data_IF_428147378820
#
_entry.id   IF_428147378820
#
_cell.length_a   1.000
_cell.length_b   1.000
_cell.length_c   1.000
_cell.angle_alpha   90.00
_cell.angle_beta   90.00
_cell.angle_gamma   90.00
#
_symmetry.space_group_name_H-M   'P 1'
#
loop_
_entity.id
_entity.type
_entity.pdbx_description
1 polymer ?
#
# COMPACT_ATOMS: atom_id res chain seq x y z
N UNK A 1 22.26 -27.39 -36.75
CA UNK A 1 22.55 -26.49 -37.40
C UNK A 1 21.30 -25.74 -37.04
N UNK A 2 21.30 -24.43 -36.66
CA UNK A 2 20.78 -23.64 -36.32
C UNK A 2 18.97 -23.41 -36.19
N UNK A 3 18.67 -23.07 -34.71
CA UNK A 3 18.16 -22.31 -34.07
C UNK A 3 17.63 -21.50 -35.13
N UNK A 4 15.95 -20.89 -35.18
CA UNK A 4 15.41 -19.28 -35.62
C UNK A 4 14.10 -19.53 -34.64
N UNK A 5 14.16 -19.59 -33.15
CA UNK A 5 12.77 -19.11 -32.85
C UNK A 5 13.04 -17.61 -32.54
N UNK A 6 12.25 -16.93 -33.50
CA UNK A 6 12.05 -15.53 -33.64
C UNK A 6 11.59 -14.89 -32.89
N UNK A 7 12.19 -14.15 -31.56
CA UNK A 7 11.76 -13.23 -30.67
C UNK A 7 11.01 -12.05 -31.40
N UNK A 8 9.72 -12.43 -31.04
CA UNK A 8 8.55 -11.50 -31.32
C UNK A 8 9.02 -10.34 -30.47
N UNK A 9 9.86 -9.43 -31.55
CA UNK A 9 10.26 -7.71 -30.38
C UNK A 9 8.43 -7.33 -30.67
N UNK A 10 7.83 -7.18 -29.85
CA UNK A 10 6.53 -6.29 -29.58
C UNK A 10 7.32 -5.03 -29.24
N UNK A 11 7.54 -4.42 -30.33
CA UNK A 11 7.64 -2.55 -30.62
C UNK A 11 6.08 -1.90 -30.13
N UNK A 12 5.31 -2.70 -29.27
CA UNK A 12 4.21 -2.00 -28.92
C UNK A 12 4.96 -1.11 -27.30
N UNK A 13 4.59 0.43 -27.24
CA UNK A 13 4.44 1.27 -26.27
C UNK A 13 3.25 0.59 -25.22
N UNK A 14 4.12 -0.04 -23.98
CA UNK A 14 3.05 -0.95 -22.69
C UNK A 14 2.00 0.33 -22.10
N UNK A 15 1.07 0.10 -22.47
CA UNK A 15 0.17 0.33 -21.81
C UNK A 15 -0.94 -0.08 -21.81
N UNK A 16 -1.44 0.19 -20.14
CA UNK A 16 -2.46 -0.42 -19.22
C UNK A 16 -3.85 0.11 -19.17
N UNK A 17 -4.98 -0.58 -19.72
CA UNK A 17 -6.13 -0.32 -19.19
C UNK A 17 -6.88 -0.88 -18.63
N UNK A 18 -7.43 -0.54 -17.49
CA UNK A 18 -7.66 1.07 -17.29
C UNK A 18 -5.70 0.82 -16.54
N UNK A 19 -5.54 2.10 -16.75
CA UNK A 19 -4.08 2.76 -15.78
C UNK A 19 -3.48 2.25 -14.79
N UNK A 20 -2.30 1.73 -14.45
CA UNK A 20 -1.64 1.11 -13.37
C UNK A 20 -2.19 1.62 -12.32
N UNK A 21 -1.98 2.50 -12.06
CA UNK A 21 -2.52 3.35 -10.15
C UNK A 21 -4.23 2.87 -10.28
N UNK A 22 -4.88 3.16 -11.03
CA UNK A 22 -6.52 3.04 -10.36
C UNK A 22 -6.45 0.92 -10.89
N UNK A 23 -5.59 0.31 -11.27
CA UNK A 23 -5.88 -0.96 -10.90
C UNK A 23 -5.10 -1.16 -9.71
N UNK A 24 -4.35 -0.68 -9.08
CA UNK A 24 -3.65 -0.82 -7.44
C UNK A 24 -4.88 -0.31 -6.54
N UNK A 25 -5.92 0.58 -7.06
CA UNK A 25 -6.77 1.07 -5.80
C UNK A 25 -7.92 0.57 -6.13
N UNK A 26 -8.60 0.03 -7.06
CA UNK A 26 -9.35 -1.00 -7.38
C UNK A 26 -9.06 -2.50 -6.91
N UNK A 27 -7.98 -3.05 -6.79
CA UNK A 27 -7.82 -3.83 -6.22
C UNK A 27 -7.80 -3.99 -4.52
N UNK A 28 -7.66 -2.43 -3.88
CA UNK A 28 -7.72 -2.12 -2.61
C UNK A 28 -8.85 -2.01 -2.09
N UNK A 29 -9.82 -1.63 -3.01
CA UNK A 29 -11.32 -1.43 -3.06
C UNK A 29 -11.99 -2.81 -3.31
N UNK A 30 -11.75 -3.94 -3.96
CA UNK A 30 -11.84 -5.21 -4.07
C UNK A 30 -11.33 -6.14 -2.36
N UNK A 31 -10.92 -5.72 -1.74
CA UNK A 31 -10.08 -6.02 -0.17
C UNK A 31 -10.88 -5.52 0.55
N UNK A 32 -11.18 -4.34 0.38
CA UNK A 32 -12.37 -3.82 1.09
C UNK A 32 -13.13 -4.48 0.94
N UNK A 33 -14.08 -4.92 0.10
CA UNK A 33 -15.34 -5.46 0.51
C UNK A 33 -15.37 -6.78 0.45
N UNK A 34 -14.41 -7.58 0.63
CA UNK A 34 -13.88 -9.32 1.10
C UNK A 34 -14.24 -9.22 2.08
N UNK A 35 -12.56 -8.02 2.93
CA UNK A 35 -13.15 -7.86 4.70
C UNK A 35 -13.59 -7.20 5.01
N UNK A 36 -14.45 -6.20 4.89
CA UNK A 36 -15.33 -5.21 5.34
C UNK A 36 -14.74 -4.61 6.49
N UNK A 37 -13.41 -4.00 6.13
CA UNK A 37 -12.45 -3.30 7.29
C UNK A 37 -13.29 -2.16 8.05
N UNK A 38 -13.26 -1.92 9.27
CA UNK A 38 -14.35 -0.42 9.96
C UNK A 38 -13.07 0.69 9.89
N UNK A 39 -11.36 0.30 10.37
CA UNK A 39 -10.33 1.28 10.37
C UNK A 39 -9.33 0.66 9.90
N UNK A 40 -9.41 1.98 8.01
CA UNK A 40 -8.52 1.66 7.39
C UNK A 40 -6.87 2.64 7.70
N UNK A 41 -5.87 2.60 7.35
CA UNK A 41 -5.24 3.31 7.19
C UNK A 41 -4.01 3.07 5.87
N UNK A 42 -3.59 4.32 5.49
CA UNK A 42 -3.24 4.72 4.03
C UNK A 42 -1.80 5.15 4.92
N UNK A 43 -0.79 4.38 4.52
CA UNK A 43 0.77 4.86 4.85
C UNK A 43 1.36 5.12 3.21
N UNK A 44 1.98 6.76 3.36
CA UNK A 44 2.14 7.27 1.93
C UNK A 44 0.89 7.73 1.05
N UNK A 45 0.28 8.12 1.49
CA UNK A 45 -1.12 8.77 1.13
C UNK A 45 -1.49 9.21 -0.05
N UNK A 46 -0.16 10.27 -0.17
CA UNK A 46 0.19 11.58 -1.03
C UNK A 46 -0.82 12.21 -1.48
N UNK A 47 -1.44 11.87 -2.42
CA UNK A 47 -2.57 12.88 -3.00
C UNK A 47 -4.48 12.85 -2.42
N UNK A 48 -4.08 11.47 -1.68
CA UNK A 48 -5.06 11.51 -0.56
C UNK A 48 -6.62 10.67 -1.53
N UNK A 49 -5.87 10.21 -3.02
CA UNK A 49 -6.49 9.72 -4.02
C UNK A 49 -7.51 8.43 -3.60
N UNK A 50 -6.29 7.37 -2.99
CA UNK A 50 -6.78 6.19 -2.21
C UNK A 50 -7.87 6.30 -1.53
N UNK A 51 -7.78 6.86 0.16
CA UNK A 51 -8.42 7.28 0.59
C UNK A 51 -9.95 8.17 0.13
N UNK A 52 -9.74 8.56 -0.89
CA UNK A 52 -11.23 9.58 -1.35
C UNK A 52 -11.87 8.51 -2.13
N UNK A 53 -11.50 7.46 -2.80
CA UNK A 53 -11.88 6.28 -3.28
C UNK A 53 -13.00 5.56 -2.03
N UNK A 54 -11.69 5.04 -1.48
CA UNK A 54 -12.44 4.42 0.04
C UNK A 54 -13.65 5.22 0.99
N UNK A 55 -13.76 6.11 1.17
CA UNK A 55 -14.27 7.05 1.75
C UNK A 55 -16.05 6.61 1.58
N UNK A 56 -16.24 5.88 0.15
CA UNK A 56 -17.47 5.64 -0.53
C UNK A 56 -17.86 4.36 0.05
N UNK A 57 -16.91 3.47 0.61
CA UNK A 57 -17.18 2.17 1.55
C UNK A 57 -17.75 2.23 2.52
N UNK A 58 -18.95 1.82 2.67
CA UNK A 58 -20.11 2.18 4.00
C UNK A 58 -19.56 0.90 4.99
N UNK A 59 -18.58 0.10 4.92
CA UNK A 59 -18.31 -0.63 5.91
C UNK A 59 -17.01 0.18 6.83
N UNK A 60 -16.21 1.41 6.09
CA UNK A 60 -15.66 2.05 7.03
C UNK A 60 -16.50 2.97 7.97
N UNK A 61 -15.58 3.09 8.90
CA UNK A 61 -15.99 4.11 9.85
C UNK A 61 -14.79 5.23 10.23
N UNK A 62 -13.34 4.29 9.83
CA UNK A 62 -11.85 5.44 10.46
C UNK A 62 -11.30 5.38 9.27
N UNK A 63 -11.06 6.35 8.41
CA UNK A 63 -9.62 6.71 7.58
C UNK A 63 -8.57 7.65 8.55
N UNK A 64 -7.41 6.91 7.95
CA UNK A 64 -6.39 7.72 7.93
C UNK A 64 -5.48 7.62 6.94
N UNK A 65 -4.98 9.13 6.87
CA UNK A 65 -3.71 8.80 5.74
C UNK A 65 -2.67 9.33 6.71
N UNK A 66 -1.27 8.65 6.25
CA UNK A 66 -0.04 9.04 7.22
C UNK A 66 0.68 9.36 5.67
N UNK A 67 2.02 10.30 5.70
CA UNK A 67 2.91 11.08 4.63
C UNK A 67 3.29 11.78 4.94
N UNK A 68 4.83 11.94 4.48
CA UNK A 68 5.73 12.76 4.81
C UNK A 68 5.99 14.05 4.35
N UNK A 69 4.87 14.00 3.27
CA UNK A 69 5.02 15.50 2.31
C UNK A 69 3.77 16.14 2.71
N UNK A 70 3.52 16.78 4.05
CA UNK A 70 2.39 17.63 4.35
C UNK A 70 1.67 18.49 3.37
N UNK A 71 2.27 19.19 2.28
CA UNK A 71 2.28 20.12 1.81
C UNK A 71 1.23 19.65 0.44
N UNK A 72 1.52 18.35 -0.26
CA UNK A 72 0.95 17.57 -0.91
C UNK A 72 -0.56 17.18 -0.18
N UNK A 73 -0.72 16.85 0.79
CA UNK A 73 -2.05 16.54 1.54
C UNK A 73 -2.87 17.68 1.55
N UNK A 74 -2.19 18.75 2.37
CA UNK A 74 -2.74 19.90 2.21
C UNK A 74 -3.60 20.67 1.22
N UNK A 75 -3.03 20.42 0.08
CA UNK A 75 -3.48 20.61 -1.59
C UNK A 75 -4.72 20.01 -1.62
N UNK A 76 -4.95 18.44 -1.41
CA UNK A 76 -5.89 17.86 -2.09
C UNK A 76 -6.94 17.45 -0.58
N UNK A 77 -6.94 17.53 0.26
CA UNK A 77 -7.77 17.27 1.35
C UNK A 77 -9.03 17.43 1.08
N UNK A 78 -9.17 18.95 0.66
CA UNK A 78 -10.46 19.11 0.40
C UNK A 78 -11.24 18.21 -0.38
N UNK A 79 -10.96 17.07 -1.02
CA UNK A 79 -11.48 15.64 -1.61
C UNK A 79 -12.12 14.79 -0.42
N UNK A 80 -11.85 14.91 0.76
CA UNK A 80 -12.30 13.94 1.35
C UNK A 80 -13.44 15.08 2.24
N UNK A 81 -13.50 15.75 2.04
CA UNK A 81 -14.85 16.55 2.80
C UNK A 81 -16.10 15.98 2.50
N UNK A 82 -17.21 16.23 3.92
CA UNK A 82 -18.47 15.61 3.41
C UNK A 82 -18.69 15.96 2.11
N UNK A 83 -19.74 15.56 1.17
CA UNK A 83 -20.40 16.21 -0.26
C UNK A 83 -21.54 16.53 0.67
N UNK A 84 -22.22 17.76 -0.77
CA UNK A 84 -22.98 18.61 -0.22
C UNK A 84 -24.55 17.59 -0.12
N UNK A 85 -24.23 16.52 -0.45
CA UNK A 85 -25.79 15.53 -0.20
C UNK A 85 -25.44 15.20 1.43
N UNK A 86 -24.33 15.09 1.55
CA UNK A 86 -23.95 14.37 2.94
C UNK A 86 -24.85 15.46 4.06
N UNK A 87 -24.42 16.72 4.06
CA UNK A 87 -25.43 17.37 5.17
C UNK A 87 -26.73 17.85 4.77
N UNK A 88 -27.66 17.11 3.61
CA UNK A 88 -28.50 17.57 3.10
C UNK A 88 -29.23 16.21 3.63
N UNK A 89 -28.56 15.30 3.52
CA UNK A 89 -29.30 13.96 4.17
C UNK A 89 -28.16 13.00 4.56
N UNK A 90 -27.87 13.52 6.16
CA UNK A 90 -26.80 12.75 6.79
C UNK A 90 -27.19 11.31 7.22
N UNK A 91 -26.33 10.78 6.56
CA UNK A 91 -26.35 8.66 6.60
C UNK A 91 -26.44 8.59 8.02
N UNK A 92 -26.79 7.65 8.26
CA UNK A 92 -26.92 7.01 9.80
C UNK A 92 -25.05 6.57 10.23
N UNK A 93 -24.09 6.40 9.31
CA UNK A 93 -22.69 6.11 9.40
C UNK A 93 -21.93 7.16 9.92
N UNK A 94 -21.44 7.33 10.94
CA UNK A 94 -20.12 8.14 10.61
C UNK A 94 -18.68 8.18 10.12
N UNK A 95 -18.17 8.32 9.59
CA UNK A 95 -17.15 8.33 9.08
C UNK A 95 -15.97 9.40 9.53
N UNK A 96 -15.02 9.23 10.18
CA UNK A 96 -13.85 9.93 10.78
C UNK A 96 -12.80 9.68 9.75
N UNK A 97 -11.90 10.79 9.10
CA UNK A 97 -10.72 10.95 8.28
C UNK A 97 -9.92 11.66 8.89
N UNK A 98 -8.76 11.15 8.75
CA UNK A 98 -7.87 12.24 9.89
C UNK A 98 -6.40 11.96 8.76
N UNK A 99 -5.74 12.79 8.43
CA UNK A 99 -4.55 13.02 7.99
C UNK A 99 -3.51 13.83 8.80
N UNK A 100 -2.01 12.52 8.87
CA UNK A 100 -1.31 12.90 9.75
C UNK A 100 -0.30 13.22 8.67
N UNK A 101 0.81 13.80 8.83
CA UNK A 101 2.30 14.29 8.38
C UNK A 101 3.07 13.71 9.72
N UNK A 102 4.24 12.62 9.30
CA UNK A 102 5.01 12.04 10.23
C UNK A 102 5.59 10.85 9.05
N UNK A 103 6.46 10.20 9.64
CA UNK A 103 7.40 9.12 9.08
C UNK A 103 6.65 7.73 8.99
N UNK A 104 6.39 6.22 8.58
CA UNK A 104 6.07 5.27 8.73
C UNK A 104 7.58 3.98 9.68
N UNK A 105 8.77 5.41 9.37
CA UNK A 105 9.68 4.66 10.33
C UNK A 105 9.49 5.25 11.64
N UNK A 106 8.81 5.96 12.21
CA UNK A 106 8.58 6.35 13.48
C UNK A 106 6.89 5.54 14.17
N UNK A 107 6.79 5.14 15.42
CA UNK A 107 5.21 4.72 15.82
C UNK A 107 5.09 5.73 16.71
N UNK A 108 3.89 5.58 16.45
CA UNK A 108 3.03 6.83 16.73
C UNK A 108 1.63 6.18 17.47
N UNK A 109 1.21 6.17 18.60
CA UNK A 109 -0.25 5.59 19.38
C UNK A 109 -1.17 5.80 18.36
N UNK A 110 -1.59 6.68 17.53
CA UNK A 110 -2.33 7.23 16.89
C UNK A 110 -3.13 5.84 15.77
N UNK A 111 -2.07 5.44 15.35
CA UNK A 111 -2.02 4.19 14.48
C UNK A 111 -2.59 2.86 14.79
N UNK A 112 -2.51 2.91 16.17
CA UNK A 112 -3.09 1.30 17.13
C UNK A 112 -4.79 0.82 16.35
N UNK A 113 -4.01 -0.49 16.24
CA UNK A 113 -5.48 -1.19 16.61
C UNK A 113 -6.43 -0.93 14.63
N UNK A 114 -5.81 -0.11 14.06
CA UNK A 114 -6.58 -0.40 12.95
C UNK A 114 -6.69 -2.12 11.88
N UNK A 115 -7.68 -2.16 11.49
CA UNK A 115 -8.30 -2.91 10.63
C UNK A 115 -7.38 -3.74 9.24
N UNK A 116 -6.99 -3.12 8.70
CA UNK A 116 -6.49 -2.74 6.93
C UNK A 116 -5.48 -1.90 7.30
N UNK A 117 -4.15 -1.45 7.09
CA UNK A 117 -3.09 -0.62 6.48
C UNK A 117 -2.89 -1.06 5.33
N UNK A 118 -2.40 0.08 3.93
CA UNK A 118 -2.25 0.01 3.10
C UNK A 118 -0.66 0.46 2.92
N UNK A 119 0.45 0.53 2.44
CA UNK A 119 1.53 0.82 2.00
C UNK A 119 1.83 0.60 0.04
N UNK A 120 1.18 1.61 -0.71
CA UNK A 120 0.83 1.42 -2.01
C UNK A 120 2.13 1.99 -2.63
N UNK A 121 3.14 1.27 -3.30
CA UNK A 121 4.24 2.06 -4.07
C UNK A 121 4.95 2.87 -2.67
N UNK A 122 4.96 2.41 -1.51
CA UNK A 122 5.94 3.45 -0.45
C UNK A 122 7.18 2.71 0.10
N UNK A 123 7.29 1.18 0.15
CA UNK A 123 8.54 0.47 0.58
C UNK A 123 9.72 1.19 -0.42
N UNK A 124 10.14 1.43 -1.30
CA UNK A 124 10.92 1.27 -2.72
C UNK A 124 11.45 2.92 -2.19
N UNK A 125 10.97 3.74 -1.23
CA UNK A 125 10.86 5.39 -1.62
C UNK A 125 11.81 5.62 0.09
N UNK A 126 11.88 3.92 0.88
CA UNK A 126 12.52 3.97 1.74
C UNK A 126 14.31 4.30 2.14
N UNK A 127 14.83 4.93 3.33
CA UNK A 127 16.14 4.81 2.90
C UNK A 127 16.22 3.12 3.76
N UNK A 128 17.55 2.91 3.37
CA UNK A 128 17.50 1.16 4.21
C UNK A 128 17.57 1.39 5.44
N UNK A 129 17.98 2.98 6.39
CA UNK A 129 17.51 2.33 7.85
C UNK A 129 15.91 2.51 8.29
N UNK A 130 15.12 3.26 7.55
CA UNK A 130 14.01 3.51 7.33
C UNK A 130 13.20 1.71 6.82
N UNK A 131 13.54 1.13 5.66
CA UNK A 131 13.05 0.13 5.50
C UNK A 131 13.21 -0.91 6.49
N UNK A 132 14.38 -0.88 7.30
CA UNK A 132 14.78 -1.81 8.48
C UNK A 132 13.85 -1.57 9.68
N UNK A 133 13.32 -0.47 10.00
CA UNK A 133 12.55 -0.02 10.64
C UNK A 133 10.67 -0.83 10.67
N UNK A 134 10.55 -0.98 9.55
CA UNK A 134 9.37 -0.49 8.34
C UNK A 134 8.31 -1.82 9.13
N UNK A 135 8.83 -3.02 9.32
CA UNK A 135 8.51 -3.77 9.89
C UNK A 135 8.09 -4.06 11.26
N UNK A 136 9.03 -3.67 11.99
CA UNK A 136 8.88 -3.56 13.42
C UNK A 136 7.35 -2.28 13.70
N UNK A 137 7.74 -1.13 12.71
CA UNK A 137 6.60 -0.31 13.16
C UNK A 137 5.31 -1.29 12.60
N UNK A 138 4.91 -1.66 11.57
CA UNK A 138 4.04 -2.10 11.37
C UNK A 138 3.26 -3.40 11.09
N UNK A 139 4.21 -4.63 11.26
CA UNK A 139 3.42 -5.56 11.85
C UNK A 139 3.78 -5.86 13.42
N UNK A 140 5.08 -5.26 13.93
CA UNK A 140 5.20 -5.54 15.28
C UNK A 140 4.46 -4.04 16.47
N UNK A 141 4.35 -3.22 16.08
CA UNK A 141 3.52 -1.91 16.82
C UNK A 141 2.05 -1.80 16.32
N UNK A 142 1.85 -1.61 15.16
CA UNK A 142 0.43 -0.90 14.94
C UNK A 142 -0.53 -2.16 15.06
N UNK A 143 0.42 -3.61 14.16
CA UNK A 143 0.09 -4.88 14.14
C UNK A 143 -1.80 -5.30 13.77
N UNK A 144 -1.82 -4.23 12.55
CA UNK A 144 -3.09 -4.59 12.01
C UNK A 144 -3.98 -6.15 11.83
N UNK A 145 -4.99 -6.53 11.15
CA UNK A 145 -5.59 -8.01 11.21
C UNK A 145 -4.83 -7.91 9.34
N UNK A 146 -5.03 -6.62 8.77
CA UNK A 146 -4.52 -7.31 7.32
C UNK A 146 -3.75 -5.81 6.69
N UNK A 147 -2.46 -6.33 5.99
CA UNK A 147 -1.26 -5.23 5.41
C UNK A 147 -1.70 -5.55 3.85
N UNK A 148 -1.40 -4.37 2.96
CA UNK A 148 -0.74 -4.62 2.06
C UNK A 148 -0.32 -3.51 1.57
N UNK A 149 0.93 -4.44 0.76
CA UNK A 149 2.20 -3.96 0.45
C UNK A 149 2.03 -4.05 -1.11
N UNK A 150 2.01 -2.97 -1.96
CA UNK A 150 2.61 -3.13 -3.06
C UNK A 150 4.22 -2.41 -3.68
N UNK A 151 4.86 -2.23 -4.52
CA UNK A 151 5.94 -2.03 -4.68
C UNK A 151 6.26 -2.72 -6.27
N UNK A 152 7.13 -1.91 -7.35
CA UNK A 152 7.42 -2.62 -8.50
C UNK A 152 7.53 -3.49 -8.53
N UNK A 153 7.64 -4.10 -9.77
CA UNK A 153 8.66 -5.37 -9.80
C UNK A 153 9.51 -5.30 -11.09
N UNK A 154 10.89 -5.18 -10.78
CA UNK A 154 12.11 -4.89 -11.71
C UNK A 154 11.85 -5.50 -13.15
N UNK A 155 11.64 -7.07 -12.71
CA UNK A 155 11.87 -7.79 -13.92
C UNK A 155 10.70 -7.26 -15.11
N UNK A 156 9.84 -6.50 -14.69
CA UNK A 156 9.18 -5.73 -15.48
C UNK A 156 9.72 -4.53 -16.44
N UNK A 157 10.43 -4.20 -15.67
CA UNK A 157 11.13 -2.66 -16.23
C UNK A 157 11.75 -3.04 -18.10
N UNK A 158 12.30 -4.04 -18.13
CA UNK A 158 12.77 -3.84 -19.66
C UNK A 158 11.96 -3.64 -20.73
N UNK A 159 10.37 -3.80 -20.01
CA UNK A 159 9.35 -3.66 -21.25
C UNK A 159 9.02 -2.37 -21.45
N UNK A 160 9.23 -1.93 -20.16
CA UNK A 160 8.81 -0.44 -19.99
C UNK A 160 9.62 0.77 -20.97
N UNK A 161 9.18 1.53 -21.76
CA UNK A 161 10.19 2.22 -22.85
C UNK A 161 10.68 3.18 -21.73
N UNK A 162 11.93 4.04 -21.66
CA UNK A 162 12.30 4.70 -21.01
C UNK A 162 12.93 4.45 -20.03
N UNK A 163 12.72 3.12 -19.39
CA UNK A 163 13.52 2.77 -18.89
C UNK A 163 14.88 1.95 -18.62
N UNK A 164 15.85 2.48 -17.58
CA UNK A 164 17.37 1.80 -17.60
C UNK A 164 17.79 1.18 -16.33
N UNK A 165 17.07 1.74 -15.67
CA UNK A 165 17.39 0.88 -14.18
C UNK A 165 15.63 0.98 -13.29
N UNK A 166 15.83 1.95 -12.68
CA UNK A 166 14.32 2.34 -11.95
C UNK A 166 13.66 3.47 -12.94
N UNK A 167 12.30 2.82 -12.41
CA UNK A 167 11.34 3.39 -12.91
C UNK A 167 11.12 4.97 -12.75
N UNK A 168 11.33 4.97 -11.45
CA UNK A 168 11.33 6.59 -10.82
C UNK A 168 12.87 6.90 -10.27
N UNK A 169 13.42 8.69 -10.42
CA UNK A 169 14.49 8.62 -9.65
C UNK A 169 14.36 9.16 -8.45
N UNK A 170 13.31 8.97 -7.40
CA UNK A 170 13.48 8.90 -6.20
C UNK A 170 13.22 7.36 -5.65
N UNK A 171 13.30 6.25 -6.42
CA UNK A 171 13.25 5.38 -5.79
C UNK A 171 14.79 4.96 -5.49
N UNK A 172 14.67 4.23 -4.12
CA UNK A 172 16.16 3.49 -3.63
C UNK A 172 16.45 2.49 -4.09
N UNK A 173 15.40 1.69 -4.65
CA UNK A 173 15.16 0.04 -4.74
C UNK A 173 14.26 0.27 -5.91
N UNK A 174 14.51 -0.96 -6.64
CA UNK A 174 13.46 -1.73 -7.22
C UNK A 174 13.91 -3.03 -7.34
N UNK A 175 12.83 -4.14 -6.04
CA UNK A 175 13.49 -5.22 -6.22
C UNK A 175 12.21 -6.07 -7.56
N UNK A 176 13.03 -7.42 -7.43
CA UNK A 176 12.58 -8.09 -8.33
C UNK A 176 11.65 -9.53 -7.18
N UNK A 177 11.16 -10.23 -7.81
CA UNK A 177 9.75 -10.76 -7.24
C UNK A 177 10.35 -11.77 -6.14
N UNK A 178 11.76 -12.48 -6.28
CA UNK A 178 12.77 -13.39 -5.36
C UNK A 178 12.97 -12.32 -3.90
N UNK A 179 13.47 -11.66 -4.29
CA UNK A 179 13.86 -10.37 -3.42
C UNK A 179 12.55 -9.80 -2.45
N UNK A 180 11.59 -9.26 -3.40
CA UNK A 180 10.11 -8.90 -2.62
C UNK A 180 9.41 -10.11 -1.85
N UNK A 181 9.39 -11.18 -2.44
CA UNK A 181 8.93 -12.59 -1.75
C UNK A 181 9.79 -13.29 -0.40
N UNK A 182 11.06 -12.88 -0.50
CA UNK A 182 11.78 -13.06 0.79
C UNK A 182 11.82 -12.14 1.36
N UNK A 183 12.22 -10.91 1.40
CA UNK A 183 11.19 -10.15 2.38
C UNK A 183 10.25 -10.19 2.99
N UNK A 184 8.67 -10.27 2.19
CA UNK A 184 8.08 -10.60 3.06
C UNK A 184 7.35 -11.73 3.47
N UNK A 185 8.02 -12.86 3.14
CA UNK A 185 8.43 -14.24 3.97
C UNK A 185 9.06 -14.19 4.83
N UNK A 186 10.01 -13.59 5.47
CA UNK A 186 10.73 -12.99 6.64
C UNK A 186 10.01 -12.32 7.02
N UNK A 187 9.59 -11.20 7.31
CA UNK A 187 8.55 -10.22 7.86
C UNK A 187 7.58 -11.07 8.33
N UNK A 188 6.10 -11.60 7.85
CA UNK A 188 5.48 -12.43 7.88
C UNK A 188 5.40 -13.64 8.94
N UNK A 189 6.61 -14.52 8.34
CA UNK A 189 7.34 -15.02 10.22
C UNK A 189 7.43 -14.51 11.28
N UNK A 190 8.49 -12.78 11.43
CA UNK A 190 8.69 -12.53 11.91
C UNK A 190 7.71 -12.15 13.35
N UNK A 191 6.50 -12.13 12.68
CA UNK A 191 5.39 -11.09 12.97
C UNK A 191 3.74 -11.92 12.93
N UNK A 192 4.22 -13.37 13.08
CA UNK A 192 2.90 -13.97 12.92
C UNK A 192 1.62 -13.46 11.65
N UNK A 193 2.30 -13.22 10.66
CA UNK A 193 1.03 -13.32 9.56
C UNK A 193 1.50 -14.25 8.47
N UNK A 194 0.80 -14.59 7.67
CA UNK A 194 0.62 -15.62 6.69
C UNK A 194 0.27 -14.38 5.95
N UNK A 195 1.43 -14.92 4.41
CA UNK A 195 1.19 -13.94 3.16
C UNK A 195 0.68 -14.32 1.99
N UNK A 196 -0.10 -13.92 0.82
CA UNK A 196 -0.27 -13.94 -0.80
C UNK A 196 0.07 -13.10 -1.42
N UNK A 197 0.98 -13.52 -2.63
CA UNK A 197 1.73 -12.66 -3.39
C UNK A 197 0.49 -13.01 -4.51
N UNK A 198 0.41 -11.70 -5.05
CA UNK A 198 0.04 -11.53 -6.47
C UNK A 198 0.20 -9.93 -7.04
N UNK A 199 -0.40 -9.39 -8.08
CA UNK A 199 -0.30 -7.97 -8.22
C UNK A 199 -0.94 -7.61 -9.44
N UNK A 200 -0.54 -6.27 -10.25
CA UNK A 200 -1.64 -5.44 -11.04
C UNK A 200 -0.87 -5.69 -12.30
N UNK A 201 -1.05 -5.42 -13.38
CA UNK A 201 -0.62 -4.94 -15.00
C UNK A 201 -0.07 -6.02 -15.64
N UNK A 202 -1.24 -7.06 -16.00
CA UNK A 202 -0.37 -8.41 -16.13
C UNK A 202 0.54 -7.80 -17.51
N UNK A 203 1.64 -8.98 -18.14
CA UNK A 203 2.46 -8.42 -19.07
C UNK A 203 1.92 -8.73 -20.49
N UNK A 204 2.09 -8.24 -21.43
CA UNK A 204 1.79 -8.13 -23.01
C UNK A 204 1.97 -10.37 -23.12
N UNK A 205 0.99 -10.15 -23.54
CA UNK A 205 1.03 -11.78 -25.03
C UNK A 205 2.54 -12.56 -24.74
N UNK A 206 2.58 -13.43 -24.62
CA UNK A 206 4.05 -13.92 -24.64
C UNK A 206 5.17 -13.69 -23.53
N UNK A 207 4.67 -12.78 -23.05
CA UNK A 207 6.07 -12.77 -21.81
C UNK A 207 5.41 -12.75 -20.29
N UNK A 208 4.86 -13.80 -20.33
CA UNK A 208 3.94 -14.04 -19.22
C UNK A 208 5.09 -14.29 -18.27
N UNK A 209 6.03 -14.48 -18.21
CA UNK A 209 7.43 -14.89 -17.48
C UNK A 209 7.74 -14.02 -16.94
N UNK A 210 7.82 -12.43 -16.97
CA UNK A 210 8.16 -11.50 -16.32
C UNK A 210 7.01 -11.39 -14.63
N UNK A 211 6.26 -11.80 -14.43
CA UNK A 211 5.02 -11.18 -13.76
C UNK A 211 4.69 -10.02 -14.24
N UNK A 212 3.50 -9.92 -12.77
CA UNK A 212 2.86 -8.46 -13.01
C UNK A 212 4.12 -7.28 -13.23
N UNK A 213 3.72 -6.29 -13.49
CA UNK A 213 4.59 -4.75 -13.49
C UNK A 213 4.30 -3.78 -12.04
N UNK A 214 3.58 -4.38 -11.03
CA UNK A 214 3.62 -4.33 -10.03
C UNK A 214 2.93 -5.31 -9.09
N UNK A 215 3.89 -5.66 -7.90
CA UNK A 215 3.84 -7.00 -7.14
C UNK A 215 2.88 -6.68 -5.80
N UNK A 216 2.29 -7.50 -5.22
CA UNK A 216 1.38 -7.48 -4.28
C UNK A 216 1.99 -8.47 -3.17
N UNK A 217 2.24 -7.70 -1.85
CA UNK A 217 1.66 -8.71 -0.45
C UNK A 217 0.58 -8.49 -0.04
N UNK A 218 0.03 -9.41 0.57
CA UNK A 218 -1.47 -9.72 0.92
C UNK A 218 -0.81 -10.47 2.49
N UNK A 219 -0.59 -9.60 3.74
CA UNK A 219 -0.54 -9.69 4.92
C UNK A 219 -1.58 -10.23 5.74
N UNK A 220 -2.14 -11.19 6.28
CA UNK A 220 -3.03 -11.77 7.06
C UNK A 220 -1.99 -12.10 8.53
N UNK A 221 -2.67 -11.12 9.42
CA UNK A 221 -2.53 -11.73 11.17
C UNK A 221 -3.14 -13.43 11.11
N UNK A 222 -2.12 -13.77 11.45
CA UNK A 222 -2.86 -15.48 11.75
C UNK A 222 -3.66 -15.58 13.09
N UNK A 223 -3.68 -14.82 14.29
CA UNK A 223 -3.70 -14.99 15.31
C UNK A 223 -4.55 -13.55 15.80
N UNK A 224 -5.69 -13.26 16.07
CA UNK A 224 -6.50 -12.31 16.85
C UNK A 224 -5.58 -11.72 18.07
N UNK A 225 -5.16 -10.03 18.37
CA UNK A 225 -4.61 -9.96 19.37
C UNK A 225 -5.60 -9.97 20.84
N UNK A 226 -5.24 -11.28 21.42
CA UNK A 226 -5.80 -10.89 23.23
C UNK A 226 -5.55 -9.73 23.46
N UNK A 227 -6.61 -9.26 24.09
CA UNK A 227 -6.78 -7.80 24.83
C UNK A 227 -5.80 -7.25 25.62
N UNK A 228 -5.06 -8.34 26.35
CA UNK A 228 -3.70 -8.26 27.03
C UNK A 228 -2.41 -7.91 26.77
N UNK A 229 -2.03 -8.45 25.61
CA UNK A 229 -1.04 -8.16 25.08
C UNK A 229 -0.28 -6.77 24.23
N UNK A 230 -1.41 -6.16 24.08
CA UNK A 230 -1.68 -4.76 23.66
C UNK A 230 -1.39 -3.77 24.72
N UNK A 231 -1.31 -3.95 25.98
CA UNK A 231 -0.81 -2.84 26.99
C UNK A 231 0.43 -3.11 27.14
N UNK A 232 1.70 -3.34 26.96
CA UNK A 232 3.16 -3.61 27.54
C UNK A 232 3.85 -3.18 27.17
N UNK A 233 3.73 -1.97 26.06
CA UNK A 233 5.29 -0.87 25.35
C UNK A 233 4.11 0.02 24.52
N UNK A 234 3.10 0.56 25.15
CA UNK A 234 2.63 2.27 24.14
C UNK A 234 3.42 3.08 24.65
N UNK A 235 4.13 3.99 23.84
CA UNK A 235 4.17 5.40 24.14
C UNK A 235 3.31 5.99 24.57
N UNK A 236 3.59 6.94 24.91
CA UNK A 236 2.87 8.08 25.57
C UNK A 236 2.47 9.12 24.96
N UNK A 237 3.84 9.57 23.99
CA UNK A 237 3.92 10.81 23.14
C UNK A 237 3.57 10.70 21.66
N UNK A 238 2.83 11.56 21.44
CA UNK A 238 2.20 11.59 19.88
C UNK A 238 3.55 12.15 19.05
N UNK A 239 4.14 11.36 17.83
CA UNK A 239 5.20 12.02 17.07
C UNK A 239 5.04 12.78 15.63
N UNK A 240 3.28 12.16 15.14
CA UNK A 240 3.11 12.61 13.80
C UNK A 240 1.79 13.93 14.86
N UNK A 241 2.04 14.36 13.67
CA UNK A 241 1.28 16.03 13.47
C UNK A 241 0.13 16.18 12.63
N UNK A 242 -1.35 16.07 12.82
CA UNK A 242 -2.35 16.33 12.45
C UNK A 242 -2.27 17.73 11.34
N UNK A 243 -2.63 17.30 10.31
CA UNK A 243 -2.42 18.03 9.09
C UNK A 243 -3.77 19.33 8.80
#
# INVERSE_FOLDING_TARGET
MDKNFQEAQCTGVIKFTPPLCEQRYQFIKDLVGKYEPKKVADLGCADCRLLWMLKFCSCIEVLAGLDICASVMKEKMHRLSPLPGDYLQPGERSLTVTLYHGSVAHKDPCMLGFDLVTCIELIEHLEELELKKFPEVVFGFMAPSIVVISTPNSEFNPLLPGVTSLRHPDHKFEWNRVQFQSWALETARCYDYSVEFTGVGHPPTGMENVGFCTQIGVFVRKYPQTSESAQSQKPTETVYKMV
#
